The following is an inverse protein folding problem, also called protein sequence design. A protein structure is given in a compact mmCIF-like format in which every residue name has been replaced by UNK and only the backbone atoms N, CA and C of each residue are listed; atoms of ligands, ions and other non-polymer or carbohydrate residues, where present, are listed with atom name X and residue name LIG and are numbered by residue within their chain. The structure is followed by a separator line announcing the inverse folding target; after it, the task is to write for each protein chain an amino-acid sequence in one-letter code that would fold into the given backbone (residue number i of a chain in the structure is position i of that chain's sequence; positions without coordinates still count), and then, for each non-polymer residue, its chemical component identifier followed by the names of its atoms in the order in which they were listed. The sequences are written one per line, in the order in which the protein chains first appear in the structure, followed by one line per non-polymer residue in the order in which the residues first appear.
data_IF_054044172117
#
_entry.id   IF_054044172117
#
_cell.length_a   1.000
_cell.length_b   1.000
_cell.length_c   1.000
_cell.angle_alpha   90.00
_cell.angle_beta   90.00
_cell.angle_gamma   90.00
#
_symmetry.space_group_name_H-M   'P 1'
#
loop_
_entity.id
_entity.type
_entity.pdbx_description
1 polymer ?
#
# COMPACT_ATOMS: atom_id res chain seq x y z
N UNK A 1 3.77 -9.44 -3.39
CA UNK A 1 2.54 -7.99 -3.24
C UNK A 1 2.11 -8.32 -2.16
N UNK A 2 0.95 -7.73 -2.13
CA UNK A 2 0.34 -7.22 -0.37
C UNK A 2 0.69 -6.85 0.78
N UNK A 3 1.82 -5.74 0.87
CA UNK A 3 1.99 -5.07 2.00
C UNK A 3 1.33 -3.60 1.28
N UNK A 4 1.52 -2.59 2.43
CA UNK A 4 1.64 -0.95 2.33
C UNK A 4 2.52 -0.56 2.95
N UNK A 5 2.98 0.89 2.56
CA UNK A 5 4.29 1.22 3.37
C UNK A 5 3.94 3.13 3.68
N UNK A 6 3.96 2.98 4.82
CA UNK A 6 3.51 4.38 5.86
C UNK A 6 5.01 5.03 5.58
N UNK A 7 5.27 6.52 5.51
CA UNK A 7 6.26 7.00 5.94
C UNK A 7 5.80 8.52 6.76
N UNK A 8 6.25 8.82 8.10
CA UNK A 8 6.24 9.58 8.82
C UNK A 8 7.35 10.37 8.46
N UNK A 9 7.21 12.19 8.58
CA UNK A 9 8.76 12.46 8.43
C UNK A 9 8.66 13.30 7.42
N UNK A 10 10.25 13.40 6.91
CA UNK A 10 10.45 14.38 5.57
C UNK A 10 10.36 13.68 4.51
N UNK A 11 8.83 14.79 3.68
CA UNK A 11 8.85 14.53 2.31
C UNK A 11 10.24 14.98 1.41
N UNK A 12 10.05 13.94 0.27
CA UNK A 12 10.67 14.09 -0.79
C UNK A 12 10.46 15.27 -2.07
N UNK A 13 11.30 15.94 -2.11
CA UNK A 13 10.73 17.50 -3.15
C UNK A 13 9.99 16.97 -4.36
N UNK A 14 10.09 15.81 -4.95
CA UNK A 14 9.23 15.66 -6.00
C UNK A 14 7.68 14.99 -5.79
N UNK A 15 7.51 15.24 -4.35
CA UNK A 15 6.38 14.52 -3.94
C UNK A 15 5.80 15.10 -2.71
N UNK A 16 6.28 16.60 -2.52
CA UNK A 16 6.20 17.41 -0.92
C UNK A 16 4.65 17.59 -0.67
N UNK A 17 4.65 17.67 0.40
CA UNK A 17 3.23 17.76 1.00
C UNK A 17 3.66 18.76 1.96
N UNK A 18 4.43 19.61 2.24
CA UNK A 18 5.05 20.66 3.48
C UNK A 18 5.60 19.64 4.77
N UNK A 19 5.61 18.45 4.80
CA UNK A 19 6.75 18.10 5.87
C UNK A 19 7.66 18.63 6.45
N UNK A 20 8.32 18.47 6.85
CA UNK A 20 9.97 18.79 6.91
C UNK A 20 10.09 18.66 8.35
N UNK A 21 11.22 17.52 8.01
CA UNK A 21 11.36 16.61 9.41
C UNK A 21 13.10 16.22 9.55
N UNK A 22 13.95 15.81 10.25
CA UNK A 22 15.34 15.57 10.24
C UNK A 22 15.06 13.88 10.17
N UNK A 23 14.03 13.25 10.22
CA UNK A 23 13.86 12.18 10.25
C UNK A 23 13.08 11.64 8.59
N UNK A 24 13.05 10.72 8.50
CA UNK A 24 12.22 9.95 7.02
C UNK A 24 12.39 8.16 7.43
N UNK A 25 11.52 7.76 8.17
CA UNK A 25 10.78 6.55 8.72
C UNK A 25 10.05 5.78 8.50
N UNK A 26 10.39 4.73 7.02
CA UNK A 26 9.73 3.14 6.43
C UNK A 26 9.41 2.68 7.04
N UNK A 27 7.97 1.92 7.31
CA UNK A 27 6.93 1.56 8.12
C UNK A 27 6.19 0.32 7.37
N UNK A 28 6.69 -0.69 7.21
CA UNK A 28 5.67 -1.64 6.61
C UNK A 28 4.41 -2.33 7.45
N UNK A 29 2.99 -2.53 6.41
CA UNK A 29 1.92 -3.07 6.79
C UNK A 29 2.31 -4.48 6.37
N UNK A 30 2.32 -5.42 6.54
CA UNK A 30 1.95 -6.93 5.72
C UNK A 30 0.54 -7.05 6.27
N UNK A 31 -0.03 -7.75 4.34
CA UNK A 31 -1.83 -7.28 4.68
C UNK A 31 -2.08 -8.73 4.12
N UNK A 32 -1.05 -9.27 3.76
CA UNK A 32 -1.69 -10.79 3.87
C UNK A 32 -2.14 -11.58 4.68
N UNK A 33 -3.02 -12.58 4.33
CA UNK A 33 -3.86 -13.14 5.33
C UNK A 33 -3.09 -13.77 6.32
N UNK A 34 -1.95 -14.38 6.00
CA UNK A 34 -1.00 -15.09 7.05
C UNK A 34 -0.33 -14.59 7.71
N UNK A 35 -0.71 -12.89 8.02
CA UNK A 35 0.04 -12.11 8.74
C UNK A 35 -1.03 -11.14 9.28
N UNK A 36 -2.43 -11.92 9.22
CA UNK A 36 -3.65 -10.97 10.12
C UNK A 36 -4.79 -10.00 9.02
N UNK A 37 -3.98 -10.50 7.44
CA UNK A 37 -5.19 -9.64 6.64
C UNK A 37 -5.22 -7.82 6.36
N UNK A 38 -5.94 -8.08 5.84
CA UNK A 38 -6.40 -6.35 5.85
C UNK A 38 -6.82 -6.15 4.32
N UNK A 39 -7.27 -4.96 4.67
CA UNK A 39 -8.10 -4.12 3.34
C UNK A 39 -7.68 -2.74 2.91
N UNK A 40 -8.01 -2.13 1.75
CA UNK A 40 -7.56 -0.86 1.17
C UNK A 40 -8.56 -0.50 0.37
N UNK A 41 -9.20 0.50 0.84
CA UNK A 41 -10.28 1.23 0.49
C UNK A 41 -10.21 2.49 -0.30
N UNK A 42 -10.64 3.18 -1.17
CA UNK A 42 -10.20 4.57 -1.99
C UNK A 42 -12.04 4.96 -2.35
N UNK A 43 -12.25 6.29 -1.58
CA UNK A 43 -13.49 6.45 -2.26
C UNK A 43 -14.85 5.49 -2.26
N UNK A 44 -14.78 5.07 -1.03
CA UNK A 44 -15.67 3.45 -0.52
C UNK A 44 -15.96 2.26 -1.96
N UNK A 45 -14.75 2.07 -2.44
CA UNK A 45 -14.49 0.98 -3.10
C UNK A 45 -13.02 0.19 -2.36
N UNK A 46 -13.73 -0.90 -2.59
CA UNK A 46 -12.07 -1.89 -1.83
C UNK A 46 -11.52 -2.22 -3.05
N UNK A 47 -10.20 -1.92 -2.69
CA UNK A 47 -9.33 -2.12 -4.14
C UNK A 47 -8.38 -3.25 -3.95
N UNK A 48 -7.99 -3.31 -2.82
CA UNK A 48 -7.17 -4.66 -2.33
C UNK A 48 -8.01 -5.46 -0.98
N UNK A 49 -8.13 -7.03 -0.91
CA UNK A 49 -7.87 -7.63 0.27
C UNK A 49 -7.12 -8.73 0.71
N UNK A 50 -6.63 -8.53 1.53
CA UNK A 50 -5.69 -9.77 2.31
C UNK A 50 -4.79 -9.78 1.05
N UNK A 51 -3.96 -8.57 0.88
CA UNK A 51 -3.27 -8.80 -0.47
C UNK A 51 -3.30 -8.50 -1.49
N UNK A 52 -4.49 -9.39 -2.05
CA UNK A 52 -5.25 -9.29 -3.43
C UNK A 52 -5.97 -8.35 -4.30
N UNK A 53 -5.49 -7.75 -5.33
CA UNK A 53 -6.48 -6.45 -5.81
C UNK A 53 -8.14 -7.45 -6.69
N UNK A 54 -9.06 -6.35 -5.81
CA UNK A 54 -10.04 -7.16 -6.47
C UNK A 54 -11.27 -6.61 -7.63
N UNK A 55 -11.09 -5.41 -8.17
CA UNK A 55 -11.01 -4.39 -9.18
C UNK A 55 -10.70 -5.45 -10.54
N UNK A 56 -11.71 -5.71 -11.39
CA UNK A 56 -11.27 -6.39 -12.34
C UNK A 56 -10.34 -5.95 -13.51
N UNK A 57 -9.91 -4.71 -13.79
CA UNK A 57 -8.81 -3.76 -14.06
C UNK A 57 -7.61 -4.22 -13.57
N UNK A 58 -7.50 -4.35 -12.24
CA UNK A 58 -6.57 -4.55 -11.24
C UNK A 58 -6.29 -5.82 -11.26
N UNK A 59 -7.04 -6.82 -11.68
CA UNK A 59 -6.71 -8.33 -11.27
C UNK A 59 -5.29 -8.66 -11.83
N UNK A 60 -4.85 -8.22 -13.11
CA UNK A 60 -3.66 -8.13 -13.77
C UNK A 60 -2.71 -8.08 -12.95
N UNK A 61 -2.49 -7.33 -12.07
CA UNK A 61 -1.69 -6.77 -11.09
C UNK A 61 -0.93 -7.94 -9.96
N UNK A 62 -2.07 -9.04 -9.45
CA UNK A 62 -2.14 -9.93 -8.50
C UNK A 62 -0.89 -11.03 -8.76
N UNK A 63 -0.14 -11.59 -7.56
CA UNK A 63 1.00 -12.52 -8.32
C UNK A 63 0.77 -14.00 -9.05
N UNK A 64 -0.33 -14.51 -9.10
CA UNK A 64 -0.33 -15.24 -10.25
C UNK A 64 -0.09 -14.86 -11.66
N UNK A 65 -0.24 -13.54 -12.06
CA UNK A 65 -0.05 -12.62 -13.13
C UNK A 65 1.31 -11.96 -13.42
N UNK A 66 1.87 -12.10 -12.24
CA UNK A 66 3.67 -11.49 -12.21
C UNK A 66 4.23 -12.31 -12.36
N UNK A 67 5.07 -12.51 -13.26
CA UNK A 67 6.09 -13.94 -13.75
C UNK A 67 7.16 -13.44 -12.39
#
# INVERSE_FOLDING_TARGET
AGSLHFTPGQAYEVADNGNRSAVHWDMVLIQRKEWGGGEVWFDDELIRKDGLFLPNDLKALNPENLR
#
